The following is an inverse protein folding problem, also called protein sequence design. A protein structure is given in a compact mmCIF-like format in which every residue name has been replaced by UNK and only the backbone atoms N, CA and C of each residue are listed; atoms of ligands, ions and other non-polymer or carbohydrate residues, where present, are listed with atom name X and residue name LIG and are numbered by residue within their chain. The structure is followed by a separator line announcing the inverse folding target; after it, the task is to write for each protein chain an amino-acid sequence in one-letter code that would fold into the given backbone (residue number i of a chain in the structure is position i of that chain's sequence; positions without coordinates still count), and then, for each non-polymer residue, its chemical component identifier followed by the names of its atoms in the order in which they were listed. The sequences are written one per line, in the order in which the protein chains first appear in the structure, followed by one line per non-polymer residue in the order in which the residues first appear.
data_IF_529913077554
#
_entry.id   IF_529913077554
#
_cell.length_a   1.000
_cell.length_b   1.000
_cell.length_c   1.000
_cell.angle_alpha   90.00
_cell.angle_beta   90.00
_cell.angle_gamma   90.00
#
_symmetry.space_group_name_H-M   'P 1'
#
loop_
_entity.id
_entity.type
_entity.pdbx_description
1 polymer ?
#
# COMPACT_ATOMS: atom_id res chain seq x y z
N UNK A 1 -22.53 -3.32 -35.68
CA UNK A 1 -22.02 -3.34 -34.89
C UNK A 1 -22.57 -2.58 -33.25
N UNK A 2 -23.18 -4.28 -32.72
CA UNK A 2 -24.04 -4.25 -31.37
C UNK A 2 -22.85 -3.80 -30.00
N UNK A 3 -22.86 -2.17 -29.37
CA UNK A 3 -22.48 -1.92 -28.66
C UNK A 3 -23.17 -2.76 -27.22
N UNK A 4 -23.49 -3.84 -26.49
CA UNK A 4 -23.91 -4.32 -25.46
C UNK A 4 -22.98 -3.45 -24.79
N UNK A 5 -23.78 -2.68 -23.67
CA UNK A 5 -23.60 -1.69 -22.67
C UNK A 5 -23.58 -2.81 -21.34
N UNK A 6 -22.12 -3.39 -21.37
CA UNK A 6 -21.78 -3.97 -20.18
C UNK A 6 -22.39 -3.33 -18.93
N UNK A 7 -23.34 -4.25 -18.27
CA UNK A 7 -23.74 -3.22 -17.21
C UNK A 7 -22.08 -3.53 -16.39
N UNK A 8 -21.89 -2.18 -15.55
CA UNK A 8 -21.14 -2.15 -14.21
C UNK A 8 -21.12 -3.06 -13.55
N UNK A 9 -20.28 -4.06 -13.08
CA UNK A 9 -19.87 -4.97 -12.00
C UNK A 9 -20.03 -4.59 -10.62
N UNK A 10 -21.08 -5.58 -10.13
CA UNK A 10 -21.58 -5.50 -8.49
C UNK A 10 -20.64 -4.98 -7.55
N UNK A 11 -19.70 -5.47 -7.87
CA UNK A 11 -18.56 -6.03 -6.99
C UNK A 11 -16.99 -4.41 -7.27
N UNK A 12 -17.74 -3.90 -8.51
CA UNK A 12 -16.76 -2.57 -8.86
C UNK A 12 -16.69 -2.14 -7.90
N UNK A 13 -15.95 -1.52 -7.01
CA UNK A 13 -15.55 -0.20 -6.29
C UNK A 13 -15.58 1.33 -7.02
N UNK A 14 -16.81 2.15 -7.07
CA UNK A 14 -17.20 2.84 -7.81
C UNK A 14 -15.59 4.29 -7.56
N UNK A 15 -15.60 4.51 -8.80
CA UNK A 15 -14.31 5.26 -9.44
C UNK A 15 -14.34 6.80 -8.01
N UNK A 16 -13.58 6.58 -7.09
CA UNK A 16 -13.47 7.88 -5.71
C UNK A 16 -12.82 8.77 -6.80
N UNK A 17 -13.28 9.90 -7.27
CA UNK A 17 -12.86 11.31 -7.90
C UNK A 17 -13.62 12.00 -7.03
N UNK A 18 -12.35 12.99 -6.20
CA UNK A 18 -12.78 14.33 -5.58
C UNK A 18 -13.63 15.19 -6.02
N UNK A 19 -14.93 15.44 -5.13
CA UNK A 19 -15.81 16.37 -5.66
C UNK A 19 -15.23 17.56 -6.41
N UNK A 20 -14.44 17.84 -5.97
CA UNK A 20 -13.18 19.12 -7.08
C UNK A 20 -12.27 18.83 -6.65
N UNK A 21 -11.40 19.69 -7.67
CA UNK A 21 -10.15 19.79 -7.76
C UNK A 21 -9.29 20.21 -6.78
N UNK A 22 -8.65 19.71 -6.51
CA UNK A 22 -7.70 19.95 -4.94
C UNK A 22 -6.48 21.28 -5.68
N UNK A 23 -6.67 22.52 -5.02
CA UNK A 23 -5.42 23.65 -5.19
C UNK A 23 -4.15 22.67 -5.14
N UNK A 24 -3.02 23.54 -5.43
CA UNK A 24 -1.81 23.52 -5.45
C UNK A 24 -1.40 23.74 -4.15
N UNK A 25 -1.93 24.39 -3.51
CA UNK A 25 -1.50 23.88 -1.86
C UNK A 25 -1.93 22.64 -1.40
N UNK A 26 -2.98 21.78 -1.37
CA UNK A 26 -3.53 21.19 -0.98
C UNK A 26 -3.13 19.39 -1.82
N UNK A 27 -2.86 19.75 -3.00
CA UNK A 27 -2.37 18.94 -3.21
C UNK A 27 -0.88 18.28 -2.80
N UNK A 28 0.02 19.81 -2.25
CA UNK A 28 1.13 19.21 -1.81
C UNK A 28 1.28 19.13 -0.50
N UNK A 29 -0.18 19.13 0.18
CA UNK A 29 0.54 18.75 2.04
C UNK A 29 -0.37 18.03 1.74
N UNK A 30 -1.25 16.83 0.56
CA UNK A 30 -1.84 15.93 0.31
C UNK A 30 -0.43 14.91 -0.10
N UNK A 31 0.58 14.77 -0.52
CA UNK A 31 1.54 14.19 -1.27
C UNK A 31 2.66 13.69 -0.55
N UNK A 32 2.48 15.02 0.73
CA UNK A 32 3.99 15.11 2.05
C UNK A 32 3.34 14.07 2.77
N UNK A 33 1.84 13.93 3.08
CA UNK A 33 1.28 12.82 4.06
C UNK A 33 1.05 11.85 3.62
N UNK A 34 1.60 11.57 2.06
CA UNK A 34 1.42 10.30 1.45
C UNK A 34 3.04 9.44 1.48
N UNK A 35 4.24 10.53 1.59
CA UNK A 35 5.27 10.17 1.60
C UNK A 35 5.83 10.20 3.10
N UNK A 36 4.87 10.55 3.77
CA UNK A 36 5.12 10.77 5.95
C UNK A 36 4.28 8.69 5.60
N UNK A 37 3.70 8.35 5.32
CA UNK A 37 2.84 7.04 5.50
C UNK A 37 4.00 5.93 4.89
N UNK A 38 4.36 6.36 3.86
CA UNK A 38 5.06 5.03 3.22
C UNK A 38 6.73 5.63 3.63
N UNK A 39 7.45 6.04 4.46
CA UNK A 39 8.61 6.44 5.22
C UNK A 39 8.44 5.39 6.53
N UNK A 40 6.79 5.54 7.07
CA UNK A 40 6.74 4.50 8.63
C UNK A 40 6.67 3.12 7.75
N UNK A 41 5.83 3.23 6.66
CA UNK A 41 5.99 1.35 5.97
C UNK A 41 7.27 1.06 6.00
N UNK A 42 8.27 1.81 5.17
CA UNK A 42 9.14 1.15 5.09
C UNK A 42 10.35 0.98 6.34
N UNK A 43 10.31 1.78 7.27
CA UNK A 43 10.96 1.74 8.89
C UNK A 43 10.48 0.25 9.50
N UNK A 44 9.17 0.33 9.24
CA UNK A 44 8.80 -1.09 9.57
C UNK A 44 9.31 -2.13 9.39
N UNK A 45 9.34 -2.00 7.86
CA UNK A 45 9.73 -3.05 7.19
C UNK A 45 11.13 -3.40 6.95
N UNK A 46 12.04 -3.13 7.43
CA UNK A 46 13.56 -2.56 7.59
C UNK A 46 13.46 -3.20 9.13
N UNK A 47 12.27 -3.16 10.14
CA UNK A 47 12.65 -3.20 11.59
C UNK A 47 12.22 -5.14 11.28
N UNK A 48 11.64 -5.18 10.47
CA UNK A 48 10.90 -6.21 10.50
C UNK A 48 11.89 -7.79 9.87
N UNK A 49 12.59 -6.90 8.62
CA UNK A 49 13.77 -7.85 8.31
C UNK A 49 15.22 -7.81 9.07
N UNK A 50 15.27 -7.06 9.84
CA UNK A 50 16.52 -7.00 10.93
C UNK A 50 16.23 -8.23 11.86
N UNK A 51 14.63 -8.33 12.10
CA UNK A 51 14.14 -9.36 13.46
C UNK A 51 14.23 -10.28 12.17
N UNK A 52 13.74 -10.60 11.53
CA UNK A 52 14.09 -11.86 10.65
C UNK A 52 15.16 -12.45 10.13
N UNK A 53 16.34 -11.94 9.98
CA UNK A 53 17.63 -12.28 9.73
C UNK A 53 18.01 -12.44 11.34
N UNK A 54 18.00 -12.19 12.46
CA UNK A 54 18.57 -12.22 13.86
C UNK A 54 17.62 -13.74 14.34
N UNK A 55 16.29 -13.92 13.75
CA UNK A 55 16.01 -14.73 14.60
C UNK A 55 16.22 -16.19 13.86
N UNK A 56 17.17 -16.84 12.76
CA UNK A 56 17.60 -17.80 11.53
C UNK A 56 18.96 -18.19 12.09
N UNK A 57 19.33 -17.89 13.55
CA UNK A 57 20.35 -18.66 14.13
C UNK A 57 20.26 -19.85 15.44
N UNK A 58 18.71 -20.32 15.50
CA UNK A 58 18.47 -21.77 16.34
C UNK A 58 17.42 -22.17 15.88
N UNK A 59 17.93 -23.10 14.54
CA UNK A 59 17.46 -24.55 14.72
C UNK A 59 18.36 -25.33 13.55
N UNK A 60 20.00 -25.48 14.21
CA UNK A 60 20.70 -26.43 13.81
C UNK A 60 21.15 -27.53 14.38
N UNK A 61 20.30 -28.62 14.13
CA UNK A 61 20.93 -29.78 14.88
C UNK A 61 20.10 -30.70 15.80
N UNK A 62 19.04 -31.21 15.67
CA UNK A 62 19.01 -32.48 16.87
C UNK A 62 18.32 -33.46 15.97
N UNK A 63 18.99 -34.23 14.84
CA UNK A 63 18.08 -35.61 14.83
C UNK A 63 19.17 -37.06 15.45
N UNK A 64 18.05 -37.35 15.95
CA UNK A 64 18.65 -38.85 16.35
C UNK A 64 19.10 -39.60 15.48
#
# INVERSE_FOLDING_TARGET
MNHKSQAPDSEETCDITPDRPLTGKEAEEDYQKQLDVLAKQNTEYEKAQKKSASSSTKTAGHCN
#
